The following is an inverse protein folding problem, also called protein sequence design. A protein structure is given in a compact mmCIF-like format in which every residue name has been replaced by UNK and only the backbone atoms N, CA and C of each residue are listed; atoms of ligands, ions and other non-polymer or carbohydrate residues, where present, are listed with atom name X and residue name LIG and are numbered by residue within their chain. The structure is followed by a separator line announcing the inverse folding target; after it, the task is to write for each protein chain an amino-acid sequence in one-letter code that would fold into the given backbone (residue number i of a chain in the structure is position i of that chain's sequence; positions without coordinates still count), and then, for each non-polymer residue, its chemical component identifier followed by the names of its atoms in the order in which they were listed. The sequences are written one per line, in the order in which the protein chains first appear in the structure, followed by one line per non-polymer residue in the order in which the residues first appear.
data_IF_863811799853
#
_entry.id   IF_863811799853
#
_cell.length_a   1.000
_cell.length_b   1.000
_cell.length_c   1.000
_cell.angle_alpha   90.00
_cell.angle_beta   90.00
_cell.angle_gamma   90.00
#
_symmetry.space_group_name_H-M   'P 1'
#
loop_
_entity.id
_entity.type
_entity.pdbx_description
1 polymer ?
#
# COMPACT_ATOMS: atom_id res chain seq x y z
N UNK A 1 66.25 -11.11 12.34
CA UNK A 1 65.25 -11.47 12.16
C UNK A 1 64.15 -10.57 12.99
N UNK A 2 63.39 -9.69 11.95
CA UNK A 2 62.17 -8.79 12.85
C UNK A 2 60.93 -9.52 11.80
N UNK A 3 60.27 -9.72 13.39
CA UNK A 3 58.95 -10.36 12.77
C UNK A 3 58.02 -8.87 12.61
N UNK A 4 57.39 -9.25 11.47
CA UNK A 4 56.23 -8.03 10.82
C UNK A 4 54.94 -8.79 11.52
N UNK A 5 54.27 -7.42 12.58
CA UNK A 5 53.04 -7.82 13.33
C UNK A 5 51.99 -7.40 12.37
N UNK A 6 51.55 -7.77 11.27
CA UNK A 6 50.41 -7.37 10.23
C UNK A 6 49.14 -7.45 10.86
N UNK A 7 48.73 -6.28 11.84
CA UNK A 7 47.18 -6.04 12.20
C UNK A 7 46.14 -6.13 11.19
N UNK A 8 45.95 -6.92 10.98
CA UNK A 8 44.99 -6.78 10.22
C UNK A 8 42.93 -6.12 11.42
N UNK A 9 43.20 -4.90 10.68
CA UNK A 9 41.73 -3.88 11.10
C UNK A 9 40.63 -4.49 10.18
N UNK A 10 39.21 -5.99 10.89
CA UNK A 10 38.59 -6.01 10.57
C UNK A 10 37.29 -4.34 10.88
N UNK A 11 37.24 -3.84 9.67
CA UNK A 11 36.05 -2.88 9.84
C UNK A 11 34.76 -3.55 10.20
N UNK A 12 34.33 -3.82 10.89
CA UNK A 12 33.06 -4.11 10.57
C UNK A 12 32.09 -3.22 10.75
N UNK A 13 31.60 -3.12 9.71
CA UNK A 13 30.83 -2.25 8.67
C UNK A 13 29.24 -2.53 9.69
N UNK A 14 28.96 -1.61 10.93
CA UNK A 14 27.87 -1.66 11.87
C UNK A 14 27.04 -1.42 10.59
N UNK A 15 25.90 -2.14 10.31
CA UNK A 15 24.93 -1.80 9.33
C UNK A 15 23.75 -1.40 10.77
N UNK A 16 23.84 0.18 10.72
CA UNK A 16 22.90 0.49 11.76
C UNK A 16 21.38 0.67 10.80
N UNK A 17 20.90 -0.53 11.24
CA UNK A 17 19.76 -0.60 10.87
C UNK A 17 18.78 0.86 11.97
N UNK A 18 18.46 1.55 10.89
CA UNK A 18 17.82 2.74 11.14
C UNK A 18 16.03 2.05 12.43
N UNK A 19 16.16 2.71 13.58
CA UNK A 19 15.00 2.18 14.55
C UNK A 19 14.41 3.50 14.29
N UNK A 20 12.78 3.14 13.35
CA UNK A 20 12.13 4.00 13.73
C UNK A 20 11.77 4.50 14.74
N UNK A 21 11.60 5.26 15.35
CA UNK A 21 10.85 6.18 16.80
C UNK A 21 9.20 5.17 16.63
N UNK A 22 8.83 4.96 18.03
CA UNK A 22 7.47 4.55 18.11
C UNK A 22 6.49 5.88 17.93
N UNK A 23 5.48 5.98 17.32
CA UNK A 23 4.87 7.08 17.34
C UNK A 23 4.24 7.58 18.72
N UNK A 24 3.86 6.77 19.45
CA UNK A 24 3.40 7.09 20.55
C UNK A 24 4.61 8.15 21.74
N UNK A 25 6.03 8.08 21.00
CA UNK A 25 7.24 9.23 21.66
C UNK A 25 6.89 10.12 21.17
N UNK A 26 5.95 10.70 20.27
CA UNK A 26 6.67 11.89 19.19
C UNK A 26 5.71 12.73 19.30
N UNK A 27 5.97 14.36 19.54
CA UNK A 27 5.04 15.52 19.28
C UNK A 27 5.51 16.21 18.44
N UNK A 28 4.92 16.55 17.32
CA UNK A 28 5.07 17.36 16.31
C UNK A 28 4.36 18.47 16.46
N UNK A 29 5.18 19.55 16.76
CA UNK A 29 4.78 21.33 16.53
C UNK A 29 5.06 21.97 15.45
N UNK A 30 4.36 23.33 15.49
CA UNK A 30 4.50 24.26 14.59
C UNK A 30 3.31 23.91 13.43
N UNK A 31 3.72 24.02 11.88
CA UNK A 31 2.62 23.92 10.73
C UNK A 31 2.51 22.61 10.95
N UNK A 32 3.52 21.36 10.55
CA UNK A 32 2.96 19.98 10.50
C UNK A 32 1.93 19.50 11.56
N UNK A 33 2.50 19.47 12.78
CA UNK A 33 2.05 19.24 13.89
C UNK A 33 0.66 19.91 14.05
N UNK A 34 0.46 21.24 13.51
CA UNK A 34 -1.45 21.82 13.37
C UNK A 34 -1.87 21.64 12.22
N UNK A 35 -1.37 21.07 11.18
CA UNK A 35 -1.92 20.05 9.86
C UNK A 35 -2.42 18.89 10.18
N UNK A 36 -1.58 18.13 11.34
CA UNK A 36 -1.74 16.45 11.68
C UNK A 36 -3.19 16.94 12.62
N UNK A 37 -3.37 17.84 13.55
CA UNK A 37 -4.41 17.82 14.50
C UNK A 37 -5.79 18.36 13.75
N UNK A 38 -5.86 19.06 12.70
CA UNK A 38 -6.81 19.77 11.77
C UNK A 38 -7.32 18.23 11.27
N UNK A 39 -6.29 17.54 10.40
CA UNK A 39 -6.77 16.04 10.06
C UNK A 39 -7.19 15.53 11.11
N UNK A 40 -6.71 14.95 12.17
CA UNK A 40 -7.70 14.29 13.02
C UNK A 40 -8.81 14.80 13.28
N UNK A 41 -8.85 15.66 13.66
CA UNK A 41 -10.45 16.75 14.11
C UNK A 41 -11.46 16.73 13.23
N UNK A 42 -11.32 16.85 11.63
CA UNK A 42 -12.15 17.53 10.85
C UNK A 42 -12.38 16.59 9.99
N UNK A 43 -10.98 15.52 9.98
CA UNK A 43 -11.79 13.90 9.18
C UNK A 43 -11.85 13.13 9.67
N UNK A 44 -10.58 12.57 10.58
CA UNK A 44 -10.75 11.09 10.95
C UNK A 44 -11.85 10.96 11.91
N UNK A 45 -12.19 12.34 13.14
CA UNK A 45 -12.64 11.95 14.21
C UNK A 45 -14.39 12.31 13.74
N UNK A 46 -14.44 12.73 12.75
CA UNK A 46 -15.96 13.29 11.96
C UNK A 46 -16.14 11.87 10.62
N UNK A 47 -15.47 11.30 10.47
CA UNK A 47 -16.12 10.34 9.71
C UNK A 47 -16.96 9.35 9.93
N UNK A 48 -18.32 9.37 8.99
CA UNK A 48 -19.05 8.52 9.12
C UNK A 48 -18.81 7.42 9.07
N UNK A 49 -18.71 6.16 10.36
CA UNK A 49 -18.17 5.04 9.31
C UNK A 49 -19.01 3.72 9.87
N UNK A 50 -20.31 4.03 9.90
CA UNK A 50 -21.46 3.30 9.56
C UNK A 50 -22.00 3.10 7.92
N UNK A 51 -21.72 4.57 7.18
CA UNK A 51 -21.52 4.71 6.03
C UNK A 51 -20.38 4.01 5.28
N UNK A 52 -19.33 3.85 6.22
CA UNK A 52 -17.98 3.20 5.50
C UNK A 52 -18.30 1.65 5.73
N UNK A 53 -18.93 1.16 6.57
CA UNK A 53 -19.14 -0.17 7.16
C UNK A 53 -20.65 -1.13 6.06
N UNK A 54 -21.48 -0.27 5.57
CA UNK A 54 -22.63 -0.63 5.00
C UNK A 54 -22.13 -1.32 3.46
N UNK A 55 -21.80 -0.93 3.09
CA UNK A 55 -21.44 -2.00 1.87
C UNK A 55 -20.55 -3.74 1.94
N UNK A 56 -20.21 -3.78 3.31
CA UNK A 56 -19.50 -4.87 3.67
C UNK A 56 -20.93 -5.78 4.08
N UNK A 57 -22.15 -5.19 4.32
CA UNK A 57 -23.30 -5.41 5.30
C UNK A 57 -24.25 -6.12 3.66
N UNK A 58 -24.57 -4.80 3.03
CA UNK A 58 -25.38 -5.58 1.78
C UNK A 58 -24.78 -6.26 0.55
N UNK A 59 -23.37 -6.58 0.57
CA UNK A 59 -23.09 -7.60 -0.84
C UNK A 59 -23.30 -7.85 -1.62
N UNK A 60 -24.00 -6.52 -2.46
CA UNK A 60 -24.65 -6.73 -4.16
C UNK A 60 -23.72 -6.02 -5.21
N UNK A 61 -22.66 -5.48 -4.78
CA UNK A 61 -21.82 -4.78 -5.90
C UNK A 61 -21.21 -6.25 -6.58
N UNK A 62 -20.77 -5.34 -8.10
CA UNK A 62 -20.14 -5.66 -8.90
C UNK A 62 -19.02 -5.68 -9.72
N UNK A 63 -18.89 -4.00 -9.31
CA UNK A 63 -17.86 -3.38 -9.80
C UNK A 63 -16.98 -2.26 -9.19
N UNK A 64 -17.55 -1.66 -7.52
CA UNK A 64 -17.16 -0.72 -7.21
C UNK A 64 -15.92 -1.05 -6.19
N UNK A 65 -15.20 -0.30 -5.71
CA UNK A 65 -14.23 -0.03 -4.87
C UNK A 65 -14.25 0.38 -3.15
N UNK A 66 -15.47 0.58 -3.02
CA UNK A 66 -16.18 1.33 -1.96
C UNK A 66 -15.83 0.68 -0.45
N UNK A 67 -15.19 -1.23 -0.63
CA UNK A 67 -15.02 -1.43 0.70
C UNK A 67 -12.97 -1.20 0.75
N UNK A 68 -13.00 -0.28 0.38
CA UNK A 68 -11.08 0.30 0.75
C UNK A 68 -10.82 1.21 1.22
N UNK A 69 -12.23 2.29 1.07
CA UNK A 69 -12.52 2.94 2.59
C UNK A 69 -12.25 3.21 3.63
N UNK A 70 -13.67 1.77 3.95
CA UNK A 70 -13.21 1.34 5.51
C UNK A 70 -11.54 1.37 5.77
N UNK A 71 -10.81 0.01 4.89
CA UNK A 71 -9.61 -0.12 5.32
C UNK A 71 -8.50 0.58 5.38
N UNK A 72 -8.77 2.07 4.52
CA UNK A 72 -8.04 3.24 4.41
C UNK A 72 -8.04 4.24 5.36
N UNK A 73 -9.32 4.01 6.16
CA UNK A 73 -9.60 5.28 7.37
C UNK A 73 -9.14 4.31 8.68
N UNK A 74 -9.22 3.35 9.01
CA UNK A 74 -8.86 2.65 9.87
C UNK A 74 -7.58 2.88 10.00
N UNK A 75 -6.90 2.39 9.35
CA UNK A 75 -5.46 2.76 9.08
C UNK A 75 -5.13 4.38 9.53
N UNK A 76 -5.47 5.61 9.13
CA UNK A 76 -5.48 6.14 9.44
C UNK A 76 -5.86 7.07 10.68
N UNK A 77 -6.62 6.57 10.85
CA UNK A 77 -7.36 6.34 12.14
C UNK A 77 -6.59 5.66 13.79
N UNK A 78 -6.13 4.37 13.39
CA UNK A 78 -4.87 3.52 14.13
C UNK A 78 -3.85 4.76 14.01
N UNK A 79 -3.30 5.02 13.23
CA UNK A 79 -2.22 6.51 13.50
C UNK A 79 -2.20 7.53 14.12
N UNK A 80 -3.38 7.82 13.91
CA UNK A 80 -3.63 9.34 14.55
C UNK A 80 -4.00 8.89 16.36
N UNK A 81 -4.66 7.51 16.74
CA UNK A 81 -4.89 7.21 18.24
C UNK A 81 -3.38 7.18 18.61
N UNK A 82 -2.76 6.59 17.98
CA UNK A 82 -1.31 6.24 18.41
C UNK A 82 0.11 7.33 18.69
N UNK A 83 -0.67 8.56 17.79
CA UNK A 83 -0.40 9.97 18.03
C UNK A 83 -1.07 10.68 19.27
N UNK A 84 -2.44 10.65 19.29
CA UNK A 84 -2.79 11.48 20.75
C UNK A 84 -3.84 10.89 21.47
N UNK A 85 -3.62 9.56 21.73
CA UNK A 85 -4.47 8.34 22.58
C UNK A 85 -5.85 9.05 22.57
N UNK A 86 -6.62 9.07 21.58
CA UNK A 86 -7.96 9.68 22.13
C UNK A 86 -8.83 8.68 22.44
N UNK A 87 -8.99 8.35 23.41
CA UNK A 87 -10.24 7.01 24.04
C UNK A 87 -11.84 7.34 23.06
N UNK A 88 -12.00 8.28 23.07
CA UNK A 88 -13.43 8.30 21.57
C UNK A 88 -13.17 7.81 20.57
N UNK A 89 -11.88 8.03 20.12
CA UNK A 89 -11.35 7.57 18.81
C UNK A 89 -11.21 6.29 18.53
N UNK A 90 -10.50 5.56 19.96
CA UNK A 90 -10.26 4.20 20.05
C UNK A 90 -11.35 3.59 20.26
N UNK A 91 -12.55 3.98 20.65
CA UNK A 91 -13.96 3.41 20.90
C UNK A 91 -14.18 2.65 19.56
N UNK A 92 -14.48 4.18 18.58
CA UNK A 92 -14.85 4.46 17.29
C UNK A 92 -14.00 3.99 16.49
N UNK A 93 -12.90 3.35 16.84
CA UNK A 93 -12.41 2.32 15.49
C UNK A 93 -12.82 0.72 16.09
N UNK A 94 -12.63 0.76 17.70
CA UNK A 94 -13.33 -1.04 17.77
C UNK A 94 -14.36 -1.56 17.18
N UNK A 95 -15.72 -0.55 17.34
CA UNK A 95 -16.62 -0.41 16.95
C UNK A 95 -16.68 -1.08 15.14
N UNK A 96 -16.24 -0.17 14.40
CA UNK A 96 -15.76 -0.23 13.22
C UNK A 96 -15.28 -1.70 12.92
N UNK A 97 -14.31 -1.98 13.80
CA UNK A 97 -13.49 -3.32 13.19
C UNK A 97 -14.70 -4.63 13.51
N UNK A 98 -15.41 -4.06 14.94
CA UNK A 98 -16.25 -5.01 15.60
C UNK A 98 -17.51 -5.41 14.51
N UNK A 99 -17.53 -4.54 13.72
CA UNK A 99 -18.83 -4.26 12.45
C UNK A 99 -18.11 -5.12 11.36
N UNK A 100 -17.13 -4.70 10.93
CA UNK A 100 -16.66 -5.67 9.93
C UNK A 100 -16.27 -6.74 10.25
N UNK A 101 -15.98 -7.26 10.66
CA UNK A 101 -15.78 -8.91 11.90
C UNK A 101 -17.07 -9.25 11.61
N UNK A 102 -18.24 -8.91 12.13
CA UNK A 102 -19.79 -9.45 11.75
C UNK A 102 -19.96 -9.81 10.87
N UNK A 103 -19.51 -9.13 9.24
CA UNK A 103 -19.85 -9.41 8.31
C UNK A 103 -19.44 -10.56 7.81
N UNK A 104 -18.45 -10.85 8.26
CA UNK A 104 -17.56 -12.17 7.88
C UNK A 104 -18.64 -13.20 7.62
N UNK A 105 -18.40 -13.83 6.36
CA UNK A 105 -19.15 -15.23 5.76
C UNK A 105 -18.48 -16.65 6.35
N UNK A 106 -19.21 -17.18 6.21
CA UNK A 106 -18.98 -18.71 7.14
C UNK A 106 -17.43 -19.35 6.24
N UNK A 107 -17.93 -18.92 4.71
CA UNK A 107 -16.49 -19.66 4.33
C UNK A 107 -14.81 -18.63 4.34
N UNK A 108 -15.30 -17.37 5.07
CA UNK A 108 -14.38 -16.33 5.07
C UNK A 108 -14.57 -15.42 4.87
N UNK A 109 -15.19 -14.88 3.37
CA UNK A 109 -15.31 -13.71 2.89
C UNK A 109 -15.83 -12.81 3.65
N UNK A 110 -14.86 -11.29 3.56
CA UNK A 110 -14.92 -10.20 3.69
C UNK A 110 -15.36 -8.90 2.68
N UNK A 111 -15.80 -8.45 2.34
CA UNK A 111 -16.19 -7.96 1.18
C UNK A 111 -17.87 -6.92 0.79
N UNK A 112 -17.94 -6.79 -0.57
CA UNK A 112 -19.35 -6.26 -0.62
C UNK A 112 -19.64 -6.71 -1.93
N UNK A 113 -18.93 -7.36 -2.72
CA UNK A 113 -19.08 -7.96 -3.87
C UNK A 113 -19.82 -9.65 -3.74
N UNK A 114 -20.78 -9.54 -4.39
CA UNK A 114 -22.06 -11.09 -4.71
C UNK A 114 -21.08 -11.76 -5.47
N UNK A 115 -21.50 -13.03 -4.65
CA UNK A 115 -20.47 -14.51 -4.92
C UNK A 115 -20.08 -14.59 -6.75
N UNK A 116 -21.17 -14.40 -7.39
CA UNK A 116 -20.93 -14.08 -8.52
C UNK A 116 -20.05 -13.27 -9.51
N UNK A 117 -19.68 -12.45 -8.94
CA UNK A 117 -18.92 -10.92 -9.14
C UNK A 117 -17.75 -11.10 -8.35
N UNK A 118 -17.27 -12.19 -7.52
CA UNK A 118 -16.07 -12.36 -6.92
C UNK A 118 -14.88 -11.99 -7.64
N UNK A 119 -13.68 -12.47 -7.33
CA UNK A 119 -12.96 -11.81 -8.26
C UNK A 119 -12.35 -10.89 -9.28
N UNK A 120 -13.57 -10.08 -9.57
CA UNK A 120 -13.34 -8.97 -10.64
C UNK A 120 -13.30 -7.78 -10.08
N UNK A 121 -12.70 -6.92 -11.30
CA UNK A 121 -12.79 -5.47 -10.60
C UNK A 121 -11.84 -5.24 -9.08
N UNK A 122 -12.98 -4.57 -8.37
CA UNK A 122 -11.91 -4.59 -7.10
C UNK A 122 -12.01 -5.66 -5.91
N UNK A 123 -12.56 -6.01 -6.62
CA UNK A 123 -13.41 -7.29 -5.18
C UNK A 123 -11.70 -7.68 -4.04
N UNK A 124 -10.79 -7.90 -4.79
CA UNK A 124 -9.79 -8.79 -4.27
C UNK A 124 -8.53 -7.26 -3.67
N UNK A 125 -8.81 -6.11 -4.14
CA UNK A 125 -8.31 -4.61 -3.66
C UNK A 125 -8.89 -4.74 -2.63
N UNK A 126 -10.49 -4.72 -2.28
CA UNK A 126 -11.31 -4.49 -0.92
C UNK A 126 -10.79 -5.19 -0.02
N UNK A 127 -10.52 -6.62 -0.23
CA UNK A 127 -9.98 -7.40 0.42
C UNK A 127 -8.45 -7.27 1.12
N UNK A 128 -8.13 -6.54 -0.03
CA UNK A 128 -6.14 -6.43 0.67
C UNK A 128 -6.85 -5.13 1.47
N UNK A 129 -7.55 -4.05 1.20
CA UNK A 129 -7.60 -3.00 2.86
C UNK A 129 -8.49 -3.50 3.85
N UNK A 130 -9.21 -4.46 3.57
CA UNK A 130 -9.73 -5.10 4.78
C UNK A 130 -8.65 -5.70 5.41
N UNK A 131 -8.29 -6.78 5.35
CA UNK A 131 -6.85 -7.45 5.75
C UNK A 131 -6.13 -6.52 6.94
N UNK A 132 -5.74 -5.53 5.61
CA UNK A 132 -4.39 -4.77 6.11
C UNK A 132 -5.24 -3.35 7.37
N UNK A 133 -6.69 -3.12 7.76
CA UNK A 133 -7.52 -2.57 8.62
C UNK A 133 -7.21 -3.92 9.97
N UNK A 134 -7.74 -4.67 9.22
CA UNK A 134 -7.87 -5.82 10.54
C UNK A 134 -6.34 -6.12 11.38
N UNK A 135 -5.25 -6.22 10.36
CA UNK A 135 -4.05 -6.43 10.69
C UNK A 135 -3.54 -5.46 11.71
N UNK A 136 -4.03 -3.91 11.42
CA UNK A 136 -3.27 -2.96 12.02
C UNK A 136 -3.96 -2.72 13.60
N UNK A 137 -5.38 -3.13 13.25
CA UNK A 137 -6.00 -3.68 14.54
C UNK A 137 -5.80 -4.26 15.52
N UNK A 138 -5.43 -5.28 15.30
CA UNK A 138 -4.52 -6.31 15.76
C UNK A 138 -3.22 -6.04 16.26
N UNK A 139 -2.38 -5.16 15.50
CA UNK A 139 -1.11 -4.85 16.20
C UNK A 139 -1.27 -3.90 16.97
N UNK A 140 -2.46 -2.75 17.35
CA UNK A 140 -2.14 -2.14 18.82
C UNK A 140 -3.22 -2.49 19.89
N UNK A 141 -4.13 -3.66 19.57
CA UNK A 141 -5.05 -4.23 20.52
C UNK A 141 -4.78 -5.52 21.23
N UNK A 142 -4.20 -6.43 20.55
CA UNK A 142 -3.58 -7.66 20.67
C UNK A 142 -4.83 -8.70 20.85
N UNK A 143 -6.24 -8.39 19.72
CA UNK A 143 -7.32 -8.65 19.75
C UNK A 143 -7.21 -9.78 18.60
N UNK A 144 -6.63 -11.29 19.26
CA UNK A 144 -6.99 -12.30 18.30
C UNK A 144 -7.80 -12.62 17.15
N UNK A 145 -8.91 -12.06 17.64
CA UNK A 145 -10.41 -12.21 16.63
C UNK A 145 -10.12 -10.95 15.43
N UNK A 146 -9.67 -10.09 15.07
CA UNK A 146 -9.08 -9.41 14.43
C UNK A 146 -7.77 -10.12 13.44
N UNK A 147 -7.30 -10.65 14.13
CA UNK A 147 -6.06 -11.45 13.45
C UNK A 147 -6.75 -12.88 12.69
N UNK A 148 -7.69 -13.25 13.19
CA UNK A 148 -8.49 -14.73 13.01
C UNK A 148 -9.34 -14.50 11.76
N UNK A 149 -9.56 -13.19 11.77
CA UNK A 149 -10.30 -12.70 10.77
C UNK A 149 -9.83 -12.46 9.75
N UNK A 150 -9.21 -11.66 9.67
CA UNK A 150 -7.64 -11.45 8.61
C UNK A 150 -7.44 -12.72 7.95
N UNK A 151 -7.04 -13.63 8.56
CA UNK A 151 -6.27 -15.06 8.14
C UNK A 151 -7.27 -15.80 6.95
N UNK A 152 -9.01 -15.75 7.76
CA UNK A 152 -9.94 -16.45 7.10
C UNK A 152 -10.09 -15.66 5.51
N UNK A 153 -9.80 -14.08 5.81
CA UNK A 153 -10.60 -13.61 4.16
C UNK A 153 -9.18 -13.53 3.25
N UNK A 154 -7.76 -14.09 3.22
CA UNK A 154 -7.12 -14.86 2.71
C UNK A 154 -7.18 -16.40 2.42
N UNK A 155 -7.55 -17.06 3.34
CA UNK A 155 -7.38 -18.51 3.07
C UNK A 155 -8.57 -18.45 2.41
N UNK A 156 -9.83 -18.09 2.25
CA UNK A 156 -10.72 -17.94 1.26
C UNK A 156 -10.24 -17.86 0.24
N UNK A 157 -9.91 -16.61 0.05
CA UNK A 157 -8.89 -16.20 -1.68
C UNK A 157 -7.94 -17.40 -2.01
N UNK A 158 -7.39 -17.94 -1.26
CA UNK A 158 -6.89 -18.86 -1.79
C UNK A 158 -6.97 -20.34 -2.15
N UNK A 159 -8.60 -20.49 -1.50
CA UNK A 159 -9.53 -21.29 -2.40
C UNK A 159 -9.91 -20.84 -3.80
N UNK A 160 -9.76 -20.02 -4.43
CA UNK A 160 -10.11 -19.31 -5.45
C UNK A 160 -9.16 -18.84 -6.59
N UNK A 161 -8.24 -18.73 -6.04
CA UNK A 161 -6.91 -18.16 -6.70
C UNK A 161 -5.36 -19.04 -6.18
N UNK A 162 -4.66 -19.28 -7.28
CA UNK A 162 -3.33 -20.14 -6.97
C UNK A 162 -3.17 -21.51 -8.32
N UNK A 163 -2.28 -22.06 -7.71
CA UNK A 163 -2.33 -23.73 -8.57
C UNK A 163 -3.72 -24.33 -8.78
N UNK A 164 -4.08 -24.45 -9.87
CA UNK A 164 -5.30 -25.18 -10.42
C UNK A 164 -6.30 -24.85 -10.22
N UNK A 165 -6.39 -22.98 -9.50
CA UNK A 165 -6.94 -22.49 -9.55
C UNK A 165 -7.37 -20.98 -10.70
N UNK A 166 -8.21 -20.03 -10.35
CA UNK A 166 -8.11 -18.68 -11.31
C UNK A 166 -6.69 -17.88 -10.97
N UNK A 167 -6.12 -18.00 -11.83
CA UNK A 167 -4.47 -16.62 -11.96
C UNK A 167 -4.87 -15.73 -11.46
N UNK A 168 -4.04 -15.34 -10.51
CA UNK A 168 -4.53 -13.92 -9.30
C UNK A 168 -4.22 -12.87 -10.96
N UNK A 169 -3.14 -13.12 -11.46
CA UNK A 169 -2.86 -11.78 -12.73
C UNK A 169 -4.29 -11.81 -13.60
N UNK A 170 -4.75 -12.63 -14.24
CA UNK A 170 -5.90 -12.33 -14.67
C UNK A 170 -7.43 -12.16 -13.92
N UNK A 171 -7.05 -11.63 -12.84
CA UNK A 171 -8.16 -10.88 -12.06
C UNK A 171 -7.99 -9.57 -11.55
N UNK A 172 -9.33 -9.26 -11.70
CA UNK A 172 -9.23 -7.60 -11.06
C UNK A 172 -8.81 -6.55 -12.23
N UNK A 173 -8.25 -5.59 -12.22
CA UNK A 173 -8.32 -4.79 -13.18
C UNK A 173 -6.61 -4.43 -13.28
N UNK A 174 -6.12 -3.89 -14.22
CA UNK A 174 -4.93 -3.47 -14.51
C UNK A 174 -3.31 -4.49 -14.26
N UNK A 175 -3.73 -5.49 -15.76
CA UNK A 175 -3.25 -7.03 -16.04
C UNK A 175 -2.62 -7.35 -14.84
N UNK A 176 -3.81 -7.38 -13.75
CA UNK A 176 -4.14 -7.83 -12.30
C UNK A 176 -2.99 -7.43 -10.92
N UNK A 177 -2.47 -5.90 -11.52
CA UNK A 177 -2.05 -5.48 -10.21
C UNK A 177 -3.14 -5.01 -9.28
N UNK A 178 -3.78 -4.48 -9.27
CA UNK A 178 -5.08 -4.40 -8.37
C UNK A 178 -5.12 -5.38 -7.49
N UNK A 179 -5.60 -6.60 -7.83
CA UNK A 179 -5.50 -7.93 -7.07
C UNK A 179 -3.97 -8.15 -6.45
N UNK A 180 -3.03 -7.81 -7.02
CA UNK A 180 -1.63 -8.99 -6.85
C UNK A 180 -1.06 -7.80 -5.70
N UNK A 181 -1.64 -6.29 -5.58
CA UNK A 181 -1.03 -5.76 -4.16
C UNK A 181 -1.63 -6.23 -2.99
N UNK A 182 -2.56 -6.99 -2.73
CA UNK A 182 -2.61 -8.54 -1.91
C UNK A 182 -1.78 -8.63 -1.16
N UNK A 183 -0.28 -8.76 -1.92
CA UNK A 183 0.97 -9.05 -1.64
C UNK A 183 1.60 -8.74 -0.29
N UNK A 184 1.14 -7.39 0.16
CA UNK A 184 1.19 -6.69 1.54
C UNK A 184 0.69 -7.60 2.72
N UNK A 185 -0.49 -7.44 2.73
CA UNK A 185 -1.29 -8.23 4.22
C UNK A 185 -0.89 -9.77 4.12
N UNK A 186 -0.70 -10.33 2.79
CA UNK A 186 -0.56 -11.56 3.04
C UNK A 186 1.24 -11.79 3.85
N UNK A 187 2.03 -10.91 3.51
CA UNK A 187 3.43 -10.89 4.46
C UNK A 187 3.37 -10.69 5.31
N UNK A 188 2.34 -9.69 5.84
CA UNK A 188 1.82 -9.14 7.17
C UNK A 188 1.59 -10.31 7.60
N UNK A 189 0.39 -11.22 7.69
CA UNK A 189 -0.27 -12.67 7.91
C UNK A 189 0.60 -13.42 8.40
N UNK A 190 1.86 -13.79 7.17
CA UNK A 190 3.39 -14.77 7.43
C UNK A 190 3.81 -14.02 8.60
N UNK A 191 4.03 -12.55 9.20
CA UNK A 191 5.03 -11.78 9.77
C UNK A 191 4.59 -12.61 11.39
N UNK A 192 3.02 -12.27 11.41
CA UNK A 192 2.36 -12.94 12.68
C UNK A 192 1.84 -14.05 13.11
N UNK A 193 1.59 -15.20 12.00
CA UNK A 193 1.08 -16.18 12.36
C UNK A 193 2.61 -17.29 12.32
N UNK A 194 3.37 -16.75 11.82
CA UNK A 194 4.46 -17.82 11.37
C UNK A 194 4.02 -19.13 10.15
N UNK A 195 2.87 -19.28 9.85
CA UNK A 195 2.25 -19.93 8.98
C UNK A 195 3.10 -20.28 7.69
N UNK A 196 3.56 -20.87 7.26
CA UNK A 196 4.05 -21.05 5.71
C UNK A 196 3.83 -20.80 4.62
N UNK A 197 2.44 -21.10 4.48
CA UNK A 197 1.02 -21.05 3.67
C UNK A 197 1.11 -19.78 2.69
N UNK A 198 1.42 -18.58 3.56
CA UNK A 198 1.17 -17.04 3.43
C UNK A 198 2.52 -16.95 2.72
N UNK A 199 3.37 -17.34 3.20
CA UNK A 199 4.82 -17.20 2.37
C UNK A 199 4.72 -18.08 1.24
N UNK A 200 4.28 -19.15 0.83
CA UNK A 200 3.91 -19.98 -0.56
C UNK A 200 2.74 -19.29 -1.80
N UNK A 201 1.97 -18.65 -0.58
CA UNK A 201 0.85 -17.84 -1.63
C UNK A 201 1.67 -16.44 -1.93
N UNK A 202 2.77 -15.84 -1.14
CA UNK A 202 3.09 -14.91 -1.53
C UNK A 202 4.47 -14.89 -2.58
N UNK A 203 5.07 -16.05 -2.66
CA UNK A 203 5.57 -16.29 -4.00
C UNK A 203 5.36 -17.09 -5.12
N UNK A 204 4.30 -17.38 -5.10
CA UNK A 204 3.20 -17.52 -6.09
C UNK A 204 2.39 -16.66 -6.70
N UNK A 205 2.16 -15.51 -6.21
CA UNK A 205 1.82 -13.82 -6.87
C UNK A 205 3.00 -13.30 -7.09
N UNK A 206 4.14 -13.16 -7.06
CA UNK A 206 4.80 -12.66 -7.49
C UNK A 206 5.45 -13.71 -8.96
N UNK A 207 5.29 -14.84 -8.70
CA UNK A 207 5.90 -15.88 -10.19
C UNK A 207 4.63 -15.62 -11.19
N UNK A 208 3.37 -15.47 -10.41
CA UNK A 208 2.33 -14.81 -11.76
C UNK A 208 2.73 -13.65 -12.47
N UNK A 209 3.48 -12.74 -11.37
CA UNK A 209 3.85 -11.31 -12.16
C UNK A 209 4.37 -11.43 -13.06
N UNK A 210 5.32 -12.46 -13.32
CA UNK A 210 6.64 -12.78 -14.45
C UNK A 210 6.59 -13.33 -15.37
N UNK A 211 4.90 -13.59 -15.63
CA UNK A 211 4.40 -14.78 -16.96
C UNK A 211 4.35 -13.67 -18.34
N UNK A 212 3.36 -14.26 -19.44
CA UNK A 212 3.36 -14.06 -20.26
C UNK A 212 2.21 -13.13 -19.75
N UNK A 213 1.36 -13.35 -19.34
CA UNK A 213 -0.15 -12.58 -19.22
C UNK A 213 0.18 -11.37 -17.57
N UNK A 214 0.99 -11.91 -16.88
CA UNK A 214 1.34 -10.56 -15.79
C UNK A 214 1.99 -9.38 -16.01
N UNK A 215 1.80 -8.54 -15.21
CA UNK A 215 2.58 -7.48 -15.38
C UNK A 215 3.83 -7.35 -15.61
N UNK A 216 4.64 -8.19 -15.54
CA UNK A 216 6.45 -8.07 -15.52
C UNK A 216 6.90 -7.47 -14.53
N UNK A 217 6.61 -6.93 -13.50
CA UNK A 217 7.25 -5.41 -12.75
C UNK A 217 8.88 -5.43 -12.34
N UNK A 218 9.32 -7.00 -11.95
CA UNK A 218 10.63 -7.46 -12.11
C UNK A 218 11.51 -7.12 -13.06
N UNK A 219 11.18 -8.02 -13.97
CA UNK A 219 11.92 -8.30 -15.22
C UNK A 219 12.12 -6.71 -15.37
N UNK A 220 10.64 -6.14 -16.13
CA UNK A 220 10.97 -4.43 -17.08
C UNK A 220 11.58 -3.32 -16.09
N UNK A 221 11.80 -3.35 -14.61
CA UNK A 221 12.71 -2.70 -13.69
C UNK A 221 13.75 -3.17 -13.83
N UNK A 222 14.16 -4.30 -13.81
CA UNK A 222 15.48 -4.73 -14.14
C UNK A 222 15.79 -4.21 -15.52
N UNK A 223 14.94 -4.63 -16.39
CA UNK A 223 15.77 -4.37 -17.92
C UNK A 223 15.86 -2.70 -17.96
N UNK A 224 15.33 -1.67 -17.11
CA UNK A 224 15.28 -0.16 -17.08
C UNK A 224 14.03 0.13 -18.11
N UNK A 225 12.85 -0.76 -18.51
CA UNK A 225 11.78 0.07 -18.89
C UNK A 225 11.22 1.10 -18.10
N UNK A 226 10.87 2.09 -18.56
CA UNK A 226 10.50 3.40 -17.76
C UNK A 226 9.45 3.11 -17.11
N UNK A 227 8.77 3.51 -16.10
CA UNK A 227 7.30 3.39 -15.76
C UNK A 227 6.15 3.73 -16.80
N UNK A 228 6.29 4.88 -17.74
CA UNK A 228 5.06 4.57 -18.71
C UNK A 228 5.49 4.36 -19.96
N UNK A 229 6.49 3.18 -19.84
CA UNK A 229 6.35 2.42 -20.99
C UNK A 229 6.56 1.15 -20.98
N UNK A 230 5.95 0.76 -19.51
CA UNK A 230 5.93 -0.97 -19.16
C UNK A 230 4.90 -1.62 -19.65
N UNK A 231 3.83 -0.88 -20.07
CA UNK A 231 2.61 -0.98 -21.00
C UNK A 231 2.10 -0.39 -22.00
N UNK A 232 1.60 -0.84 -23.34
CA UNK A 232 0.78 -0.44 -24.40
C UNK A 232 0.53 0.58 -23.66
N UNK A 233 0.13 2.17 -24.54
CA UNK A 233 -0.91 3.38 -24.25
C UNK A 233 -2.53 2.57 -24.55
N UNK A 234 -3.27 2.92 -23.30
CA UNK A 234 -4.43 2.60 -23.38
C UNK A 234 -4.96 3.51 -24.35
N UNK A 235 -6.30 2.79 -25.01
CA UNK A 235 -7.15 3.73 -25.55
C UNK A 235 -8.54 5.03 -24.52
N UNK A 236 -8.56 4.61 -23.29
CA UNK A 236 -9.07 5.38 -22.44
C UNK A 236 -8.22 5.33 -21.39
N UNK A 237 -7.51 6.17 -21.03
CA UNK A 237 -6.90 5.87 -19.15
C UNK A 237 -7.63 5.27 -18.15
N UNK A 238 -8.91 5.62 -17.82
CA UNK A 238 -9.95 4.90 -17.28
C UNK A 238 -10.20 3.11 -17.25
N UNK A 239 -9.70 3.19 -18.67
CA UNK A 239 -9.51 1.43 -19.13
C UNK A 239 -8.96 0.61 -17.61
N UNK A 240 -9.60 -0.59 -17.58
CA UNK A 240 -9.42 -1.54 -16.56
C UNK A 240 -7.78 -2.07 -17.51
N UNK A 241 -7.82 -2.09 -18.49
CA UNK A 241 -6.52 -3.00 -18.94
C UNK A 241 -5.12 -1.51 -18.88
N UNK A 242 -5.66 -0.31 -18.41
CA UNK A 242 -4.17 0.10 -18.59
C UNK A 242 -3.35 0.03 -17.34
N UNK A 243 -2.33 -0.39 -18.10
CA UNK A 243 -1.00 -0.99 -17.44
C UNK A 243 -0.30 -0.02 -16.57
N UNK A 244 -0.25 1.49 -16.97
CA UNK A 244 0.29 2.58 -16.64
C UNK A 244 -0.27 3.05 -14.91
N UNK A 245 -0.69 2.29 -14.58
CA UNK A 245 -1.85 2.99 -12.91
C UNK A 245 -0.71 2.84 -11.86
N UNK A 246 -0.33 3.93 -11.50
CA UNK A 246 1.01 4.45 -10.71
C UNK A 246 0.37 3.94 -9.22
N UNK A 247 -1.01 4.11 -8.87
CA UNK A 247 -1.17 3.09 -7.24
C UNK A 247 -1.13 2.24 -6.85
N UNK A 248 -1.61 1.48 -8.05
CA UNK A 248 -1.69 -0.17 -8.07
C UNK A 248 -0.05 -0.85 -8.05
N UNK A 249 0.33 0.01 -9.33
CA UNK A 249 1.83 -0.65 -9.28
C UNK A 249 3.15 -0.30 -8.17
N UNK A 250 2.96 0.94 -7.17
CA UNK A 250 3.70 0.81 -6.13
C UNK A 250 3.28 0.33 -5.17
N UNK A 251 1.66 -0.09 -4.81
CA UNK A 251 1.12 -1.26 -3.82
C UNK A 251 1.73 -2.06 -4.00
N UNK A 252 1.98 -2.85 -5.11
CA UNK A 252 2.71 -4.45 -5.66
C UNK A 252 4.31 -4.04 -5.24
N UNK A 253 4.60 -3.41 -5.66
CA UNK A 253 5.99 -2.93 -5.32
C UNK A 253 6.51 -2.90 -3.76
N UNK A 254 5.08 -2.02 -2.81
CA UNK A 254 4.96 -2.03 -1.53
C UNK A 254 5.41 -3.69 -0.91
N UNK A 255 4.34 -4.05 -1.32
CA UNK A 255 4.21 -5.95 -0.62
C UNK A 255 5.57 -6.76 -1.73
N UNK A 256 6.51 -6.23 -2.60
CA UNK A 256 7.17 -6.96 -3.00
C UNK A 256 8.35 -6.72 -1.96
N UNK A 257 8.72 -5.60 -1.24
CA UNK A 257 9.91 -4.96 -0.20
C UNK A 257 9.40 -5.90 1.38
N UNK A 258 8.00 -6.41 1.88
CA UNK A 258 7.82 -6.85 2.27
C UNK A 258 8.00 -8.49 2.20
N UNK A 259 8.18 -9.12 1.29
CA UNK A 259 8.68 -10.27 0.62
C UNK A 259 9.93 -10.20 0.77
N UNK A 260 10.79 -9.32 0.09
CA UNK A 260 12.37 -9.07 0.33
C UNK A 260 12.56 -9.37 1.92
N UNK A 261 12.29 -8.75 2.76
CA UNK A 261 12.87 -8.63 4.10
C UNK A 261 12.59 -9.93 4.76
N UNK A 262 12.18 -11.26 4.47
CA UNK A 262 12.18 -12.75 4.47
C UNK A 262 12.87 -13.32 3.61
N UNK A 263 13.00 -13.28 2.32
CA UNK A 263 13.28 -13.90 1.39
C UNK A 263 14.66 -13.26 1.07
N UNK A 264 15.08 -12.15 1.47
CA UNK A 264 16.25 -11.46 0.79
C UNK A 264 16.79 -12.07 -0.44
N UNK A 265 15.83 -11.98 -1.64
CA UNK A 265 16.57 -11.97 -3.19
C UNK A 265 16.55 -10.74 -3.40
N UNK A 266 17.98 -10.32 -4.10
CA UNK A 266 18.23 -9.51 -4.40
C UNK A 266 17.76 -8.98 -5.72
N UNK A 267 17.14 -9.50 -6.45
CA UNK A 267 16.45 -9.46 -7.78
C UNK A 267 15.20 -8.24 -7.17
N UNK A 268 14.31 -8.59 -6.19
CA UNK A 268 13.19 -7.82 -5.51
C UNK A 268 13.73 -6.36 -5.20
N UNK A 269 14.77 -5.94 -4.24
CA UNK A 269 14.99 -5.04 -3.49
C UNK A 269 15.58 -3.88 -5.22
N UNK A 270 16.36 -4.55 -6.02
CA UNK A 270 16.68 -3.97 -7.22
C UNK A 270 15.87 -3.60 -7.99
N UNK A 271 14.61 -4.59 -8.59
CA UNK A 271 13.70 -3.93 -9.20
C UNK A 271 12.44 -3.04 -8.96
N UNK A 272 12.53 -2.57 -7.37
CA UNK A 272 11.97 -1.26 -6.63
C UNK A 272 12.77 -0.31 -6.91
N UNK A 273 14.30 -0.34 -6.23
CA UNK A 273 14.99 0.34 -6.29
C UNK A 273 15.68 1.35 -7.70
N UNK A 274 15.35 0.65 -8.85
CA UNK A 274 15.26 0.79 -9.95
C UNK A 274 14.25 1.68 -10.73
N UNK A 275 12.48 1.42 -10.59
CA UNK A 275 11.35 2.11 -10.40
C UNK A 275 11.39 2.94 -9.66
N UNK A 276 12.03 3.21 -8.21
CA UNK A 276 11.54 4.21 -7.15
C UNK A 276 12.71 4.77 -8.32
N UNK A 277 13.77 5.22 -8.21
CA UNK A 277 14.71 6.10 -9.24
C UNK A 277 14.07 6.55 -10.40
N UNK A 278 13.78 5.73 -11.15
CA UNK A 278 12.74 5.86 -12.72
C UNK A 278 11.75 6.95 -12.36
N UNK A 279 10.67 6.47 -11.19
CA UNK A 279 9.67 7.54 -11.15
C UNK A 279 9.92 8.74 -10.72
N UNK A 280 11.17 9.28 -9.93
CA UNK A 280 11.65 10.32 -9.22
C UNK A 280 12.17 11.03 -10.34
N UNK A 281 12.65 10.37 -11.33
CA UNK A 281 13.72 11.33 -12.62
C UNK A 281 12.86 11.49 -13.12
N UNK A 282 11.34 11.10 -13.67
CA UNK A 282 10.55 11.18 -15.21
C UNK A 282 9.37 11.08 -15.09
N UNK A 283 8.62 10.87 -13.72
CA UNK A 283 7.43 11.33 -12.95
C UNK A 283 7.06 12.34 -12.07
N UNK A 284 7.69 12.48 -11.38
CA UNK A 284 7.32 13.34 -9.95
C UNK A 284 8.08 15.03 -10.32
N UNK A 285 6.88 15.70 -10.87
CA UNK A 285 6.57 17.43 -10.78
C UNK A 285 7.71 17.52 -9.84
N UNK A 286 7.86 18.91 -9.47
CA UNK A 286 8.29 20.14 -8.70
C UNK A 286 7.74 20.19 -7.08
N UNK A 287 6.99 19.74 -7.44
CA UNK A 287 5.22 19.89 -5.95
C UNK A 287 5.77 18.66 -5.75
N UNK A 288 6.50 17.37 -6.01
CA UNK A 288 6.63 16.42 -5.12
C UNK A 288 5.29 15.31 -5.65
N UNK A 289 4.69 15.63 -6.35
CA UNK A 289 3.58 14.42 -6.82
C UNK A 289 3.70 14.19 -8.36
N UNK A 290 3.13 13.27 -8.67
CA UNK A 290 3.36 12.50 -10.43
C UNK A 290 2.04 12.10 -10.57
N UNK A 291 1.62 11.46 -12.00
CA UNK A 291 0.20 10.97 -12.19
C UNK A 291 -0.58 11.53 -12.65
N UNK A 292 -1.19 11.54 -13.97
CA UNK A 292 -2.29 11.98 -14.38
C UNK A 292 -3.08 10.62 -14.90
N UNK A 293 -4.47 10.97 -14.47
CA UNK A 293 -5.57 10.05 -14.80
C UNK A 293 -4.99 9.05 -13.81
N UNK A 294 -4.69 9.30 -12.83
CA UNK A 294 -4.26 7.58 -12.09
C UNK A 294 -3.23 6.88 -12.65
N UNK A 295 -2.07 7.61 -13.96
CA UNK A 295 -1.22 6.87 -14.34
C UNK A 295 0.03 7.37 -14.77
N UNK A 296 0.93 6.76 -14.84
CA UNK A 296 2.22 6.66 -15.13
C UNK A 296 2.39 7.65 -16.80
N UNK A 297 2.87 8.91 -17.18
CA UNK A 297 3.24 9.68 -18.01
C UNK A 297 4.32 10.44 -18.80
N UNK A 298 5.40 10.10 -18.11
CA UNK A 298 6.23 11.04 -18.40
C UNK A 298 6.26 12.72 -17.62
N UNK A 299 5.66 12.32 -16.25
CA UNK A 299 5.06 13.19 -16.11
C UNK A 299 5.66 14.83 -15.60
N UNK A 300 7.39 14.74 -15.48
CA UNK A 300 8.33 15.73 -15.11
C UNK A 300 8.13 16.35 -16.39
N UNK A 301 8.02 15.75 -17.42
CA UNK A 301 8.38 16.20 -18.97
C UNK A 301 7.12 17.18 -18.87
N UNK A 302 5.89 16.71 -18.63
CA UNK A 302 4.67 16.87 -19.51
C UNK A 302 4.10 18.25 -18.35
N UNK A 303 4.78 18.33 -16.99
CA UNK A 303 4.50 19.23 -15.99
C UNK A 303 3.75 20.14 -16.26
N UNK A 304 4.60 21.27 -17.50
CA UNK A 304 3.64 22.26 -17.63
C UNK A 304 2.63 22.68 -19.04
N UNK A 305 2.08 21.25 -19.13
CA UNK A 305 1.28 21.04 -20.14
C UNK A 305 -0.45 21.31 -19.90
N UNK A 306 -1.23 21.96 -20.36
CA UNK A 306 -2.17 22.36 -19.63
C UNK A 306 -3.24 20.96 -19.53
N UNK A 307 -3.02 19.69 -20.31
CA UNK A 307 -3.45 18.89 -20.96
C UNK A 307 -3.25 17.61 -19.29
N UNK A 308 -2.14 18.03 -19.21
CA UNK A 308 -1.55 16.59 -18.12
C UNK A 308 -1.64 16.97 -16.47
N UNK A 309 -2.36 17.65 -15.59
CA UNK A 309 -1.74 18.42 -14.35
C UNK A 309 -2.45 17.73 -13.29
N UNK A 310 -3.26 16.96 -13.67
CA UNK A 310 -3.40 16.25 -12.17
C UNK A 310 -2.74 15.57 -11.26
N UNK A 311 -2.77 15.92 -10.29
CA UNK A 311 -1.65 15.95 -8.71
C UNK A 311 -2.70 14.97 -8.27
N UNK A 312 -2.03 13.28 -8.26
CA UNK A 312 -3.66 12.47 -7.48
C UNK A 312 -2.83 12.58 -5.59
N UNK A 313 -3.77 13.10 -4.44
CA UNK A 313 -3.52 13.11 -3.38
C UNK A 313 -2.83 11.02 -2.79
N UNK A 314 -3.51 10.27 -3.56
CA UNK A 314 -3.91 8.79 -3.47
C UNK A 314 -2.00 8.67 -3.93
N UNK A 315 -1.25 8.78 -5.42
CA UNK A 315 -0.28 8.53 -5.54
C UNK A 315 0.86 9.20 -4.84
N UNK A 316 0.64 10.66 -4.47
CA UNK A 316 1.46 11.33 -3.74
C UNK A 316 1.54 10.62 -2.38
N UNK A 317 0.80 10.09 -1.69
CA UNK A 317 1.01 9.56 -0.48
C UNK A 317 1.26 7.72 -0.51
N UNK A 318 1.46 7.00 -1.55
CA UNK A 318 1.79 5.63 -1.56
C UNK A 318 2.96 5.51 -2.27
N UNK A 319 3.57 6.86 -2.68
CA UNK A 319 4.94 7.30 -3.12
C UNK A 319 5.95 7.47 -1.82
N UNK A 320 5.32 8.59 -0.75
CA UNK A 320 5.99 8.89 0.45
C UNK A 320 5.87 7.32 1.06
N UNK A 321 5.02 6.12 1.10
CA UNK A 321 5.37 5.06 1.71
C UNK A 321 6.13 4.61 1.62
N UNK A 322 6.55 3.73 -0.07
CA UNK A 322 7.39 3.66 -0.47
C UNK A 322 8.42 4.11 -0.76
N UNK A 323 8.57 5.11 -0.47
CA UNK A 323 10.10 6.39 0.15
C UNK A 323 10.30 5.76 1.68
N UNK A 324 9.49 5.63 2.57
CA UNK A 324 9.96 5.95 3.98
C UNK A 324 10.18 3.93 4.30
N UNK A 325 9.91 2.89 3.51
CA UNK A 325 10.02 1.14 3.33
C UNK A 325 11.13 1.42 2.57
N UNK A 326 11.90 2.08 1.71
CA UNK A 326 13.28 2.21 1.00
C UNK A 326 14.25 2.74 2.37
N UNK A 327 13.94 4.06 2.76
CA UNK A 327 14.79 4.48 3.67
C UNK A 327 14.68 3.72 4.68
N UNK A 328 13.84 2.77 5.40
CA UNK A 328 14.04 2.14 6.94
C UNK A 328 14.85 1.07 6.24
N UNK A 329 14.80 0.49 5.16
CA UNK A 329 15.49 -1.02 4.82
C UNK A 329 17.16 -0.42 4.12
N UNK A 330 17.28 0.59 3.89
CA UNK A 330 18.43 0.96 2.98
C UNK A 330 19.42 2.13 3.54
N UNK A 331 18.49 3.37 4.73
CA UNK A 331 19.03 4.17 5.23
C UNK A 331 19.47 5.58 3.95
N UNK A 332 19.17 5.12 2.77
CA UNK A 332 19.64 6.09 1.83
C UNK A 332 18.60 7.46 1.62
N UNK A 333 19.16 8.68 1.90
CA UNK A 333 19.07 10.07 2.35
C UNK A 333 18.07 10.38 1.09
N UNK A 334 18.59 9.92 0.34
CA UNK A 334 17.62 10.22 -1.69
C UNK A 334 16.14 9.99 -1.28
N UNK A 335 15.66 8.97 -0.12
CA UNK A 335 14.27 8.64 -0.17
C UNK A 335 14.16 9.40 1.17
N UNK A 336 14.47 10.04 2.05
CA UNK A 336 13.84 10.94 2.59
C UNK A 336 13.75 12.71 2.09
N UNK A 337 14.53 12.82 1.21
CA UNK A 337 14.39 13.69 0.28
C UNK A 337 13.13 14.20 -0.71
N UNK A 338 12.71 12.57 -1.43
CA UNK A 338 11.82 12.66 -1.73
C UNK A 338 10.79 12.88 -0.88
N UNK A 339 10.31 12.22 0.23
CA UNK A 339 9.85 12.14 1.03
C UNK A 339 8.99 13.93 1.47
N UNK A 340 10.76 14.67 1.89
CA UNK A 340 9.91 15.93 2.71
C UNK A 340 9.64 16.68 1.51
N UNK A 341 10.14 16.59 0.04
CA UNK A 341 9.72 17.29 -0.91
C UNK A 341 7.82 17.07 -1.22
N UNK A 342 7.89 15.76 -1.41
CA UNK A 342 6.44 15.19 -1.62
C UNK A 342 5.60 15.92 -0.45
N UNK A 343 6.28 15.81 1.03
CA UNK A 343 5.09 16.17 2.21
C UNK A 343 5.11 17.45 2.50
N UNK A 344 5.78 18.51 2.43
CA UNK A 344 6.04 19.67 2.06
C UNK A 344 5.40 20.56 1.27
N UNK A 345 4.87 19.98 -0.18
CA UNK A 345 4.46 20.53 -0.99
C UNK A 345 3.18 19.89 -1.47
N UNK A 346 2.93 19.35 -1.96
CA UNK A 346 2.16 18.50 -2.64
C UNK A 346 0.52 17.70 -1.45
N UNK A 347 1.22 17.28 -0.33
CA UNK A 347 0.65 16.62 0.17
C UNK A 347 -0.21 16.91 1.07
N UNK A 348 1.05 18.28 1.75
CA UNK A 348 0.12 19.61 2.82
C UNK A 348 -0.73 20.62 1.95
N UNK A 349 -0.80 20.60 0.76
CA UNK A 349 -1.50 21.62 0.08
C UNK A 349 -2.76 20.79 -0.56
N UNK A 350 -2.70 19.55 -0.69
CA UNK A 350 -3.71 18.55 -0.94
C UNK A 350 -4.99 18.86 -0.02
N UNK A 351 -4.40 19.21 1.50
CA UNK A 351 -5.52 19.10 2.87
C UNK A 351 -5.95 20.59 2.87
N UNK A 352 -7.37 20.00 2.95
CA UNK A 352 -8.51 21.37 2.85
C UNK A 352 -8.58 21.64 5.03
N UNK A 353 -8.80 22.83 5.01
CA UNK A 353 -9.27 23.44 6.18
C UNK A 353 -10.37 23.18 7.41
N UNK A 354 -10.85 22.81 6.06
CA UNK A 354 -12.38 22.39 6.66
C UNK A 354 -12.81 20.96 6.68
N UNK A 355 -14.02 20.31 7.13
CA UNK A 355 -14.56 19.08 6.91
C UNK A 355 -15.17 18.44 5.17
N UNK A 356 -15.23 19.50 4.46
CA UNK A 356 -16.11 19.36 3.22
C UNK A 356 -15.17 18.31 2.30
N UNK A 357 -14.55 17.06 2.57
CA UNK A 357 -13.89 16.16 1.61
C UNK A 357 -14.33 14.92 2.55
N UNK A 358 -15.11 14.98 3.89
CA UNK A 358 -15.22 13.87 4.30
C UNK A 358 -16.02 12.97 3.51
N UNK A 359 -16.22 11.39 2.94
CA UNK A 359 -17.22 10.70 2.32
C UNK A 359 -18.56 10.93 3.22
N UNK A 360 -19.66 10.80 2.89
CA UNK A 360 -20.56 11.10 3.10
C UNK A 360 -21.56 9.97 2.23
#
# INVERSE_FOLDING_TARGET
MKKLIILFFLFTSSLYAQTKLKMESVQIGGYVGGRIEDCIRTRVQLQDVDHLTAPFRTKNDTASWQTEFWGKWVQGAIASYRYNHSVALYAKIKKSVDDIISTQQPDGYIGNYRLDAQLKSWDIWGRKYTTLGLLSWYEISGEKQALNAACRVIDHLMTQVGEGGTNIVTTGNYYGMASSSILEPVMYLYKYTGDYKYLQFAKYIVAQWETPEGPQLITKAINGVPVAARFPHPFDWFSPENGQKAYEMMSCYIGLLELYKVTHNAAYLDAVQKTVNDIANTEINVAGSGSAFESWYSGRKYQTSPTYHTMETCVTFTWIQLCDKLLALTGNPFYADQIEKSLYNALMAALKDDASQIAK
#
